data_IF_149950641162
#
_entry.id   IF_149950641162
#
_cell.length_a   1.000
_cell.length_b   1.000
_cell.length_c   1.000
_cell.angle_alpha   90.00
_cell.angle_beta   90.00
_cell.angle_gamma   90.00
#
_symmetry.space_group_name_H-M   'P 1'
#
loop_
_entity.id
_entity.type
_entity.pdbx_description
1 polymer ?
#
# COMPACT_ATOMS: atom_id res chain seq x y z
N UNK A 1 -13.79 -12.86 35.10
CA UNK A 1 -13.86 -12.86 33.98
C UNK A 1 -11.70 -12.57 33.16
N UNK A 2 -10.83 -13.29 33.32
CA UNK A 2 -10.18 -12.33 32.66
C UNK A 2 -10.08 -12.67 30.74
N UNK A 3 -10.45 -11.31 30.30
CA UNK A 3 -10.21 -11.55 28.55
C UNK A 3 -8.68 -12.39 28.38
N UNK A 4 -8.89 -13.30 27.67
CA UNK A 4 -7.53 -13.69 26.80
C UNK A 4 -7.07 -12.68 25.98
N UNK A 5 -6.01 -11.15 26.77
CA UNK A 5 -5.55 -10.43 25.45
C UNK A 5 -4.61 -10.68 24.98
N UNK A 6 -3.82 -11.90 24.64
CA UNK A 6 -2.43 -12.84 24.52
C UNK A 6 -2.63 -12.41 22.73
N UNK A 7 -4.08 -12.77 21.90
CA UNK A 7 -3.51 -12.76 20.17
C UNK A 7 -3.52 -11.34 19.59
N UNK A 8 -4.19 -10.64 20.84
CA UNK A 8 -4.84 -9.41 20.11
C UNK A 8 -3.32 -8.27 19.61
N UNK A 9 -2.00 -8.46 20.42
CA UNK A 9 -1.10 -7.11 20.42
C UNK A 9 -0.53 -7.11 18.94
N UNK A 10 -0.39 -8.42 18.73
CA UNK A 10 0.71 -8.73 16.68
C UNK A 10 -0.44 -8.35 15.95
N UNK A 11 -1.87 -8.89 16.10
CA UNK A 11 -3.05 -8.91 15.50
C UNK A 11 -2.99 -6.79 14.94
N UNK A 12 -3.46 -6.74 16.64
CA UNK A 12 -3.06 -4.75 16.42
C UNK A 12 -2.11 -3.89 15.44
N UNK A 13 -0.88 -4.55 15.84
CA UNK A 13 0.19 -3.72 15.10
C UNK A 13 -0.01 -4.03 13.44
N UNK A 14 -0.36 -5.29 13.38
CA UNK A 14 -0.49 -5.52 11.77
C UNK A 14 -1.63 -4.89 11.43
N UNK A 15 -2.59 -4.62 11.66
CA UNK A 15 -3.88 -3.86 11.70
C UNK A 15 -3.32 -2.08 11.51
N UNK A 16 -2.92 -2.09 11.83
CA UNK A 16 -1.92 -0.57 12.62
C UNK A 16 -1.18 0.05 10.89
N UNK A 17 -0.30 -1.35 10.73
CA UNK A 17 0.65 -0.94 9.59
C UNK A 17 -0.31 -1.14 8.32
N UNK A 18 -1.22 -2.05 8.44
CA UNK A 18 -1.78 -2.06 7.07
C UNK A 18 -2.80 -0.78 7.07
N UNK A 19 -3.09 -0.60 8.30
CA UNK A 19 -3.75 1.13 7.48
C UNK A 19 -2.85 2.29 7.32
N UNK A 20 -1.85 1.98 7.73
CA UNK A 20 -0.75 3.22 7.60
C UNK A 20 -0.18 3.25 5.90
N UNK A 21 -0.03 1.72 5.97
CA UNK A 21 0.42 1.19 4.33
C UNK A 21 -0.69 1.99 3.19
N UNK A 22 -1.72 1.92 3.62
CA UNK A 22 -3.54 2.23 2.99
C UNK A 22 -3.08 3.37 3.10
N UNK A 23 -3.09 4.42 3.98
CA UNK A 23 -3.16 6.04 4.17
C UNK A 23 -1.83 6.40 2.79
N UNK A 24 -0.71 5.55 3.02
CA UNK A 24 0.48 6.23 2.35
C UNK A 24 0.08 5.75 0.68
N UNK A 25 -0.17 4.54 0.36
CA UNK A 25 -0.90 4.27 -0.71
C UNK A 25 -1.71 5.11 -1.46
N UNK A 26 -2.51 5.28 -1.12
CA UNK A 26 -3.84 6.21 -1.05
C UNK A 26 -3.26 7.48 -1.83
N UNK A 27 -2.20 8.14 -0.28
CA UNK A 27 -1.37 9.74 -0.94
C UNK A 27 -1.01 9.43 -2.19
N UNK A 28 -0.32 8.19 -2.74
CA UNK A 28 0.30 8.16 -3.92
C UNK A 28 -0.40 7.93 -4.99
N UNK A 29 -1.74 7.10 -4.67
CA UNK A 29 -2.59 6.93 -5.59
C UNK A 29 -3.20 8.32 -6.04
N UNK A 30 -3.60 9.60 -5.00
CA UNK A 30 -4.38 10.49 -4.86
C UNK A 30 -3.39 11.05 -5.88
N UNK A 31 -2.32 11.26 -6.27
CA UNK A 31 -1.36 12.14 -7.01
C UNK A 31 -1.34 11.44 -8.41
N UNK A 32 -1.31 10.04 -8.60
CA UNK A 32 -2.02 9.75 -10.20
C UNK A 32 -3.08 10.21 -10.51
N UNK A 33 -4.23 10.20 -10.21
CA UNK A 33 -5.50 10.68 -10.15
C UNK A 33 -5.53 11.86 -10.66
N UNK A 34 -4.35 12.68 -9.92
CA UNK A 34 -4.13 14.14 -10.80
C UNK A 34 -3.33 14.51 -12.03
N UNK A 35 -2.72 13.18 -11.84
CA UNK A 35 -2.01 13.51 -13.15
C UNK A 35 -2.39 12.65 -14.43
N UNK A 36 -3.58 11.57 -14.19
CA UNK A 36 -4.53 11.80 -15.44
C UNK A 36 -5.70 12.37 -15.68
N UNK A 37 -5.88 13.60 -14.68
CA UNK A 37 -6.83 14.46 -14.94
C UNK A 37 -6.23 15.67 -15.79
N UNK A 38 -4.65 15.82 -15.65
CA UNK A 38 -3.86 16.26 -16.47
C UNK A 38 -3.40 16.14 -17.32
N UNK A 39 -3.27 14.77 -17.82
CA UNK A 39 -3.05 14.09 -19.10
C UNK A 39 -4.37 14.32 -20.33
N UNK A 40 -5.77 14.41 -19.37
CA UNK A 40 -6.81 14.53 -20.24
C UNK A 40 -7.32 16.10 -20.61
N UNK A 41 -6.70 16.59 -19.90
CA UNK A 41 -6.50 18.33 -20.25
C UNK A 41 -5.58 18.50 -20.93
N UNK A 42 -4.50 17.85 -21.24
CA UNK A 42 -3.12 18.46 -21.91
C UNK A 42 -4.09 17.52 -23.25
N UNK A 43 -4.34 16.52 -23.75
CA UNK A 43 -5.21 16.47 -24.80
C UNK A 43 -6.41 16.99 -25.20
N UNK A 44 -6.71 17.64 -24.15
CA UNK A 44 -7.46 18.75 -25.27
C UNK A 44 -7.15 19.86 -25.92
N UNK A 45 -6.00 20.85 -24.78
CA UNK A 45 -5.10 21.97 -25.51
C UNK A 45 -4.73 21.03 -26.26
N UNK A 46 -4.55 19.93 -27.12
CA UNK A 46 -3.95 19.46 -28.26
C UNK A 46 -2.43 19.43 -28.03
N UNK A 47 -1.88 19.58 -27.01
CA UNK A 47 -0.71 19.06 -26.40
C UNK A 47 0.17 17.73 -27.90
N UNK A 48 1.44 18.13 -27.58
CA UNK A 48 1.92 16.81 -28.00
C UNK A 48 2.01 15.90 -27.77
N UNK A 49 1.77 14.70 -28.57
CA UNK A 49 1.14 13.06 -28.41
C UNK A 49 2.41 12.61 -27.57
N UNK A 50 3.71 12.73 -27.68
CA UNK A 50 4.65 12.20 -27.22
C UNK A 50 4.60 12.82 -25.66
N UNK A 51 4.44 14.07 -25.41
CA UNK A 51 4.16 14.32 -23.95
C UNK A 51 3.27 13.51 -23.15
N UNK A 52 1.57 13.52 -23.71
CA UNK A 52 0.66 12.65 -23.20
C UNK A 52 0.86 11.69 -23.17
N UNK A 53 1.93 10.37 -23.81
CA UNK A 53 2.73 9.60 -23.80
C UNK A 53 3.55 8.94 -22.57
N UNK A 54 4.46 10.23 -22.58
CA UNK A 54 5.24 9.98 -21.57
C UNK A 54 4.53 10.54 -19.94
N UNK A 55 3.61 11.54 -19.88
CA UNK A 55 3.01 11.36 -18.87
C UNK A 55 1.92 9.75 -18.56
N UNK A 56 1.79 9.39 -19.21
CA UNK A 56 0.62 7.93 -19.21
C UNK A 56 1.67 7.05 -18.86
N UNK A 57 2.68 7.20 -19.72
CA UNK A 57 3.84 5.98 -18.75
C UNK A 57 4.18 6.12 -17.23
N UNK A 58 4.06 7.62 -16.85
CA UNK A 58 5.02 8.08 -15.74
C UNK A 58 3.64 7.71 -14.47
N UNK A 59 2.44 8.22 -15.17
CA UNK A 59 1.00 8.16 -13.80
C UNK A 59 1.51 5.67 -14.05
N UNK A 60 1.67 5.22 -15.00
CA UNK A 60 1.27 3.95 -14.67
C UNK A 60 2.59 3.37 -14.14
N UNK A 61 3.57 3.78 -14.32
CA UNK A 61 5.16 3.45 -13.34
C UNK A 61 5.04 3.76 -11.84
N UNK A 62 4.07 5.19 -11.38
CA UNK A 62 3.97 5.67 -10.21
C UNK A 62 2.96 4.68 -9.21
N UNK A 63 2.10 4.16 -10.35
CA UNK A 63 0.89 3.75 -9.37
C UNK A 63 1.49 1.90 -9.50
N UNK A 64 1.75 1.70 -10.05
CA UNK A 64 2.53 -0.01 -10.24
C UNK A 64 3.65 -0.08 -8.86
N UNK A 65 4.57 0.67 -9.08
CA UNK A 65 5.84 1.06 -8.18
C UNK A 65 5.04 0.91 -6.61
N UNK A 66 3.98 1.40 -6.27
CA UNK A 66 3.43 1.95 -5.14
C UNK A 66 2.94 0.90 -4.46
N UNK A 67 2.19 0.29 -5.59
CA UNK A 67 1.53 -0.84 -5.20
C UNK A 67 2.23 -2.41 -5.01
N UNK A 68 3.16 -2.54 -5.20
CA UNK A 68 4.33 -3.27 -5.41
C UNK A 68 5.12 -3.10 -4.34
N UNK A 69 5.39 -2.34 -3.57
CA UNK A 69 5.96 -1.44 -2.34
C UNK A 69 4.72 -2.13 -1.28
N UNK A 70 3.49 -1.88 -1.64
CA UNK A 70 2.36 -2.01 -0.55
C UNK A 70 2.31 -3.27 -0.47
N UNK A 71 2.02 -4.05 -0.93
CA UNK A 71 2.21 -5.75 -1.36
C UNK A 71 3.58 -6.41 -0.78
N UNK A 72 4.43 -6.07 -0.54
CA UNK A 72 6.07 -6.50 0.23
C UNK A 72 5.84 -5.73 1.41
N UNK A 73 5.18 -4.85 2.18
CA UNK A 73 5.29 -3.96 3.15
C UNK A 73 4.59 -4.63 3.86
N UNK A 74 2.97 -5.39 3.06
CA UNK A 74 2.32 -6.14 3.81
C UNK A 74 2.38 -7.38 3.87
N UNK A 75 3.00 -7.91 3.34
CA UNK A 75 3.59 -9.25 3.08
C UNK A 75 4.54 -9.50 4.00
N UNK A 76 5.47 -8.26 4.29
CA UNK A 76 6.56 -8.90 5.47
C UNK A 76 5.86 -8.47 6.52
N UNK A 77 5.20 -8.13 6.99
CA UNK A 77 4.45 -7.35 8.16
C UNK A 77 3.10 -8.64 8.65
N UNK A 78 2.88 -9.17 7.38
CA UNK A 78 2.09 -10.38 7.60
C UNK A 78 2.87 -11.78 7.74
N UNK A 79 3.95 -12.17 7.65
CA UNK A 79 5.03 -13.40 8.01
C UNK A 79 5.37 -13.02 9.34
N UNK A 80 5.93 -11.97 9.27
CA UNK A 80 6.02 -11.32 11.13
C UNK A 80 4.93 -11.56 11.83
N UNK A 81 3.98 -11.38 11.57
CA UNK A 81 2.66 -11.36 12.04
C UNK A 81 2.61 -12.94 13.22
N UNK A 82 2.68 -13.17 11.66
CA UNK A 82 1.85 -14.85 11.52
C UNK A 82 3.11 -15.87 12.64
N UNK A 83 4.83 -15.48 12.12
CA UNK A 83 5.62 -15.94 13.21
C UNK A 83 5.71 -15.89 14.64
N UNK A 84 5.60 -14.29 14.80
CA UNK A 84 5.42 -14.12 16.25
C UNK A 84 4.03 -14.69 17.14
N UNK A 85 2.77 -15.15 16.27
CA UNK A 85 2.08 -15.87 16.84
C UNK A 85 2.13 -17.50 17.13
N UNK A 86 3.01 -17.92 16.30
CA UNK A 86 3.32 -19.59 16.01
C UNK A 86 4.33 -20.15 17.10
N UNK A 87 5.77 -18.54 17.37
CA UNK A 87 6.49 -18.71 18.25
C UNK A 87 5.63 -19.04 19.78
N UNK A 88 5.22 -18.59 19.75
CA UNK A 88 4.24 -18.36 20.99
C UNK A 88 3.09 -19.43 21.58
N UNK A 89 2.81 -20.02 20.37
CA UNK A 89 2.11 -21.24 20.79
C UNK A 89 3.13 -22.65 21.47
N UNK A 90 4.20 -22.46 20.92
CA UNK A 90 5.33 -23.08 21.50
C UNK A 90 6.18 -22.95 22.54
N UNK A 91 5.52 -21.95 23.42
CA UNK A 91 5.96 -21.04 24.69
C UNK A 91 5.05 -21.85 25.29
N UNK A 92 4.10 -22.28 25.34
CA UNK A 92 2.95 -22.33 25.93
C UNK A 92 2.93 -23.89 26.88
N UNK A 93 3.39 -24.09 28.09
CA UNK A 93 3.30 -25.27 29.02
C UNK A 93 2.03 -26.43 28.76
#
# INVERSE_FOLDING_TARGET
>A
MQFNKRPIKPVLSFVGHSFAGFFAFGAVYSIAVILSFLVERLEDFHCDPITITILTYLHFALEGADAIVFLVYIGVTGIEAVHGMLKRDEEKP
#
